data_IF_748544914162
#
_entry.id   IF_748544914162
#
_cell.length_a   1.000
_cell.length_b   1.000
_cell.length_c   1.000
_cell.angle_alpha   90.00
_cell.angle_beta   90.00
_cell.angle_gamma   90.00
#
_symmetry.space_group_name_H-M   'P 1'
#
loop_
_entity.id
_entity.type
_entity.pdbx_description
1 polymer ?
#
# COMPACT_ATOMS: atom_id res chain seq x y z
N UNK A 1 5.07 -32.64 15.81
CA UNK A 1 4.98 -31.32 16.09
C UNK A 1 5.45 -30.65 14.39
N UNK A 2 4.64 -29.76 14.28
CA UNK A 2 4.94 -29.00 13.21
C UNK A 2 6.33 -28.16 12.89
N UNK A 3 7.37 -28.51 12.39
CA UNK A 3 8.32 -28.03 11.80
C UNK A 3 8.27 -26.86 11.13
N UNK A 4 9.05 -25.82 11.90
CA UNK A 4 9.12 -24.24 11.49
C UNK A 4 10.09 -24.45 10.24
N UNK A 5 9.26 -23.51 9.51
CA UNK A 5 9.55 -23.74 7.82
C UNK A 5 10.39 -22.20 7.52
N UNK A 6 11.60 -21.60 6.41
CA UNK A 6 11.68 -20.52 6.34
C UNK A 6 10.68 -19.99 5.39
N UNK A 7 10.57 -18.58 5.22
CA UNK A 7 9.65 -18.02 4.47
C UNK A 7 10.11 -16.67 3.79
N UNK A 8 9.70 -15.94 2.97
CA UNK A 8 9.32 -16.76 1.56
C UNK A 8 9.98 -18.19 1.53
N UNK A 9 9.19 -19.26 0.62
CA UNK A 9 9.80 -20.71 0.30
C UNK A 9 10.59 -20.89 -0.90
N UNK A 10 10.54 -19.87 -1.74
CA UNK A 10 11.89 -19.47 -2.92
C UNK A 10 12.29 -18.31 -2.90
N UNK A 11 13.01 -18.15 -4.28
CA UNK A 11 12.86 -16.70 -4.53
C UNK A 11 11.53 -16.56 -6.14
N UNK A 12 11.34 -14.97 -5.41
CA UNK A 12 10.13 -15.00 -7.08
C UNK A 12 11.03 -15.47 -8.35
N UNK A 13 9.87 -16.32 -9.12
CA UNK A 13 9.93 -16.57 -10.73
C UNK A 13 9.01 -15.32 -11.26
N UNK A 14 9.13 -14.38 -11.59
CA UNK A 14 8.36 -13.33 -12.09
C UNK A 14 7.01 -13.60 -11.30
N UNK A 15 5.64 -13.99 -12.11
CA UNK A 15 4.26 -14.12 -11.74
C UNK A 15 3.88 -15.45 -11.18
N UNK A 16 5.00 -16.14 -11.48
CA UNK A 16 4.61 -17.40 -10.81
C UNK A 16 4.52 -17.96 -9.73
N UNK A 17 3.77 -18.35 -9.21
CA UNK A 17 3.14 -18.85 -7.46
C UNK A 17 4.17 -20.10 -7.40
N UNK A 18 4.80 -19.77 -6.36
CA UNK A 18 5.49 -21.02 -5.47
C UNK A 18 4.79 -22.31 -5.78
N UNK A 19 5.17 -23.46 -6.48
CA UNK A 19 4.58 -25.02 -6.05
C UNK A 19 4.30 -25.35 -4.79
N UNK A 20 5.12 -24.85 -3.86
CA UNK A 20 4.85 -25.43 -2.70
C UNK A 20 3.29 -24.93 -2.14
N UNK A 21 3.14 -23.98 -2.26
CA UNK A 21 1.77 -23.45 -1.25
C UNK A 21 0.80 -24.41 -2.16
N UNK A 22 0.81 -25.10 -3.90
CA UNK A 22 -0.06 -25.51 -3.67
C UNK A 22 0.42 -27.27 -2.59
N UNK A 23 1.25 -27.45 -2.77
CA UNK A 23 1.21 -28.35 -1.92
C UNK A 23 0.88 -28.23 -0.37
N UNK A 24 1.49 -27.34 0.06
CA UNK A 24 0.97 -27.24 1.45
C UNK A 24 -0.56 -26.88 1.39
N UNK A 25 -1.67 -26.20 0.54
CA UNK A 25 -3.08 -26.22 0.54
C UNK A 25 -3.33 -27.78 0.73
N UNK A 26 -3.05 -28.82 0.00
CA UNK A 26 -3.50 -30.13 -0.01
C UNK A 26 -3.15 -31.04 1.42
N UNK A 27 -1.78 -30.64 1.53
CA UNK A 27 -1.34 -31.84 3.00
C UNK A 27 -0.67 -31.02 3.89
N UNK A 28 -0.92 -29.45 4.22
CA UNK A 28 -0.48 -29.12 5.79
C UNK A 28 -1.34 -27.60 5.44
N UNK A 29 -2.33 -27.51 5.55
CA UNK A 29 -2.92 -25.84 5.00
C UNK A 29 -2.51 -24.92 5.96
N UNK A 30 -2.53 -25.32 7.43
CA UNK A 30 -1.90 -24.52 8.20
C UNK A 30 -0.47 -25.02 8.71
N UNK A 31 0.66 -23.86 8.36
CA UNK A 31 1.95 -24.68 8.65
C UNK A 31 2.79 -23.45 9.72
N UNK A 32 3.39 -23.72 10.71
CA UNK A 32 4.31 -22.50 11.01
C UNK A 32 5.70 -22.43 9.98
N UNK A 33 5.84 -21.17 10.13
CA UNK A 33 6.76 -20.28 9.23
C UNK A 33 7.81 -19.31 9.76
N UNK A 34 8.67 -19.15 9.66
CA UNK A 34 9.68 -18.09 10.05
C UNK A 34 10.13 -16.96 8.76
N UNK A 35 9.89 -15.88 9.04
CA UNK A 35 10.41 -14.61 8.00
C UNK A 35 11.84 -14.19 8.47
N UNK A 36 12.34 -14.04 7.58
CA UNK A 36 13.74 -12.72 7.43
C UNK A 36 13.84 -12.10 8.85
N UNK A 37 12.76 -11.50 9.37
CA UNK A 37 12.64 -10.48 10.56
C UNK A 37 11.64 -11.30 11.12
N UNK A 38 11.51 -10.96 12.47
CA UNK A 38 9.74 -10.92 13.40
C UNK A 38 10.22 -12.40 13.92
N UNK A 39 8.87 -12.68 14.68
CA UNK A 39 8.48 -13.74 14.94
C UNK A 39 8.37 -15.11 14.39
N UNK A 40 8.22 -15.79 14.91
CA UNK A 40 7.42 -17.44 13.87
C UNK A 40 6.12 -16.84 13.95
N UNK A 41 5.37 -17.42 12.94
CA UNK A 41 4.03 -17.26 12.71
C UNK A 41 3.28 -18.44 12.18
N UNK A 42 1.84 -18.24 11.83
CA UNK A 42 0.75 -19.27 11.53
C UNK A 42 0.74 -18.97 9.75
N UNK A 43 0.81 -19.57 8.93
CA UNK A 43 0.84 -19.51 7.60
C UNK A 43 -0.94 -19.99 7.57
N UNK A 44 -1.96 -19.68 6.83
CA UNK A 44 -2.80 -20.46 6.49
C UNK A 44 -2.64 -20.14 4.93
N UNK A 45 -3.17 -21.84 3.54
CA UNK A 45 -3.06 -21.47 2.90
C UNK A 45 -4.55 -21.44 1.76
N UNK A 46 -5.15 -22.74 2.66
CA UNK A 46 -6.41 -22.46 1.79
C UNK A 46 -6.88 -21.42 2.02
N UNK A 47 -8.23 -21.31 0.83
CA UNK A 47 -9.07 -20.15 0.80
C UNK A 47 -10.10 -20.17 1.94
N UNK A 48 -10.55 -21.17 2.82
CA UNK A 48 -11.78 -21.14 3.66
C UNK A 48 -10.71 -20.81 4.96
N UNK A 49 -9.71 -21.24 5.71
CA UNK A 49 -8.65 -20.49 6.48
C UNK A 49 -8.29 -18.84 6.31
N UNK A 50 -7.79 -18.76 4.98
CA UNK A 50 -7.09 -17.77 5.19
C UNK A 50 -8.88 -16.15 5.17
N UNK A 51 -9.91 -16.91 5.02
CA UNK A 51 -11.23 -15.91 4.81
C UNK A 51 -11.63 -15.88 6.44
N UNK A 52 -11.44 -17.15 7.14
CA UNK A 52 -11.76 -17.35 8.22
C UNK A 52 -10.64 -16.02 9.06
N UNK A 53 -9.53 -16.14 8.78
CA UNK A 53 -8.20 -15.52 9.56
C UNK A 53 -8.46 -14.22 9.41
N UNK A 54 -8.64 -13.72 8.49
CA UNK A 54 -8.90 -12.43 7.55
C UNK A 54 -10.27 -11.46 7.87
N UNK A 55 -11.49 -12.50 8.82
CA UNK A 55 -12.71 -11.74 8.55
C UNK A 55 -13.31 -12.27 10.32
N UNK A 56 -12.62 -12.92 10.84
CA UNK A 56 -12.98 -13.42 12.18
C UNK A 56 -12.16 -12.45 13.25
N UNK A 57 -12.97 -11.71 14.40
CA UNK A 57 -12.75 -11.02 15.02
C UNK A 57 -11.72 -11.58 16.04
N UNK A 58 -11.51 -12.75 16.34
CA UNK A 58 -10.88 -13.38 17.29
C UNK A 58 -9.41 -12.74 17.02
N UNK A 59 -9.02 -12.86 15.49
CA UNK A 59 -7.82 -12.76 14.73
C UNK A 59 -7.38 -10.79 15.00
N UNK A 60 -6.90 -10.27 15.78
CA UNK A 60 -6.84 -9.11 16.64
C UNK A 60 -5.37 -8.37 15.52
N UNK A 61 -5.36 -7.46 14.83
CA UNK A 61 -4.50 -7.20 14.06
C UNK A 61 -3.96 -5.49 15.32
N UNK A 62 -4.88 -4.78 16.66
CA UNK A 62 -4.36 -4.13 17.58
C UNK A 62 -3.28 -4.94 18.57
N UNK A 63 -3.93 -6.28 18.57
CA UNK A 63 -2.84 -7.33 19.36
C UNK A 63 -1.24 -7.38 18.54
N UNK A 64 -1.04 -6.92 17.65
CA UNK A 64 0.27 -6.76 17.13
C UNK A 64 0.95 -5.97 17.33
N UNK A 65 0.26 -4.64 17.64
CA UNK A 65 1.23 -3.63 18.08
C UNK A 65 2.36 -3.85 19.80
N UNK A 66 3.54 -3.52 19.12
CA UNK A 66 4.76 -3.71 20.12
C UNK A 66 5.22 -4.98 20.08
N UNK A 67 4.60 -5.55 19.22
CA UNK A 67 5.80 -6.80 19.27
C UNK A 67 6.65 -6.69 17.33
N UNK A 68 7.34 -7.65 17.58
CA UNK A 68 7.94 -8.12 16.74
C UNK A 68 7.54 -8.60 15.56
N UNK A 69 7.03 -7.86 14.57
CA UNK A 69 5.73 -8.62 13.49
C UNK A 69 6.96 -9.37 12.35
N UNK A 70 6.56 -10.44 11.60
CA UNK A 70 7.10 -11.24 10.83
C UNK A 70 7.00 -10.04 9.28
N UNK A 71 8.09 -10.27 8.70
CA UNK A 71 8.32 -9.15 8.03
C UNK A 71 9.99 -10.03 6.59
N UNK A 72 9.79 -9.16 5.80
CA UNK A 72 10.46 -9.50 4.49
C UNK A 72 11.53 -7.82 4.73
N UNK A 73 11.36 -7.07 4.95
CA UNK A 73 11.92 -5.72 5.14
C UNK A 73 12.83 -5.92 6.71
N UNK A 74 13.48 -5.23 6.93
CA UNK A 74 14.39 -5.01 8.33
C UNK A 74 13.84 -4.18 9.02
N UNK A 75 12.84 -2.88 8.77
CA UNK A 75 11.89 -1.48 8.85
C UNK A 75 10.62 -2.51 9.35
N UNK A 76 10.10 -2.51 10.67
CA UNK A 76 8.56 -2.39 11.32
C UNK A 76 7.84 -1.70 10.17
N UNK A 77 6.63 -1.65 9.95
CA UNK A 77 5.59 -1.00 9.55
C UNK A 77 4.69 -0.89 10.89
N UNK A 78 4.82 0.65 10.98
CA UNK A 78 4.16 0.97 12.05
C UNK A 78 2.74 2.25 12.05
N UNK A 79 1.62 1.72 12.15
CA UNK A 79 0.37 2.26 12.81
C UNK A 79 -0.49 2.43 11.24
N UNK A 80 -1.31 3.31 11.34
CA UNK A 80 -2.06 3.20 10.33
C UNK A 80 -3.43 2.46 10.57
N UNK A 81 -4.39 2.64 9.60
CA UNK A 81 -5.59 1.58 9.81
C UNK A 81 -5.55 0.32 9.80
N UNK A 82 -4.13 -0.25 9.25
CA UNK A 82 -4.01 -1.89 9.27
C UNK A 82 -3.15 -2.03 10.77
N UNK A 83 -3.12 -1.16 11.55
CA UNK A 83 -2.70 -1.88 13.32
C UNK A 83 -3.65 -1.69 13.73
N UNK A 84 -5.37 -1.29 13.45
CA UNK A 84 -6.55 -1.36 14.69
C UNK A 84 -7.58 -2.20 14.52
N UNK A 85 -8.25 -2.58 15.11
CA UNK A 85 -9.37 -3.30 15.18
C UNK A 85 -10.74 -2.37 15.29
N UNK A 86 -11.84 -3.04 15.33
CA UNK A 86 -13.07 -2.32 15.81
C UNK A 86 -13.00 -2.19 17.13
N UNK A 87 -13.68 -0.59 17.74
CA UNK A 87 -14.65 0.33 16.84
C UNK A 87 -13.37 1.54 15.70
N UNK A 88 -12.48 1.49 16.37
CA UNK A 88 -11.64 2.62 16.14
C UNK A 88 -11.53 2.52 14.79
N UNK A 89 -10.87 1.06 13.93
CA UNK A 89 -10.96 0.87 12.86
C UNK A 89 -12.00 1.46 11.57
N UNK A 90 -13.04 0.39 12.55
CA UNK A 90 -14.51 1.03 11.57
C UNK A 90 -14.85 2.54 11.68
N UNK A 91 -14.43 3.38 12.73
CA UNK A 91 -14.14 4.72 12.49
C UNK A 91 -13.59 5.61 11.63
N UNK A 92 -12.56 5.07 11.47
CA UNK A 92 -11.83 5.92 10.85
C UNK A 92 -11.91 5.50 9.17
N UNK A 93 -12.37 3.95 9.14
CA UNK A 93 -12.75 3.36 7.67
C UNK A 93 -13.92 4.05 7.48
N UNK A 94 -15.34 4.37 7.84
CA UNK A 94 -16.03 4.83 7.51
C UNK A 94 -16.47 6.46 7.56
N UNK A 95 -14.91 7.11 7.61
CA UNK A 95 -14.53 8.34 7.14
C UNK A 95 -14.20 8.89 5.77
N UNK A 96 -13.08 7.29 6.00
CA UNK A 96 -12.57 7.39 4.32
C UNK A 96 -13.09 6.99 3.59
N UNK A 97 -14.18 6.19 3.56
CA UNK A 97 -14.66 4.95 2.55
C UNK A 97 -15.63 5.82 1.82
N UNK A 98 -16.42 6.96 2.54
CA UNK A 98 -17.04 7.97 1.92
C UNK A 98 -16.42 8.58 0.21
N UNK A 99 -15.35 8.62 0.62
CA UNK A 99 -14.48 9.27 -0.74
C UNK A 99 -13.76 8.36 -1.70
N UNK A 100 -13.79 6.76 -1.26
CA UNK A 100 -13.41 5.91 -2.06
C UNK A 100 -14.56 4.94 -2.81
N UNK A 101 -16.06 5.45 -2.52
CA UNK A 101 -17.40 4.90 -2.90
C UNK A 101 -17.50 4.66 -4.71
N UNK A 102 -17.59 3.91 -5.11
CA UNK A 102 -17.98 3.39 -6.54
C UNK A 102 -18.03 4.71 -7.45
N UNK A 103 -19.08 5.10 -6.77
CA UNK A 103 -19.56 6.61 -7.53
C UNK A 103 -18.63 7.26 -7.78
N UNK A 104 -17.49 8.05 -6.59
CA UNK A 104 -16.73 8.61 -6.85
C UNK A 104 -15.65 8.28 -7.76
N UNK A 105 -15.29 7.12 -7.16
CA UNK A 105 -13.99 6.19 -8.05
C UNK A 105 -14.62 6.69 -9.99
N UNK A 106 -15.72 5.88 -10.02
CA UNK A 106 -16.48 6.68 -11.42
C UNK A 106 -16.03 7.80 -12.24
N UNK A 107 -16.25 8.80 -11.27
CA UNK A 107 -16.00 10.53 -11.63
C UNK A 107 -14.75 10.44 -11.91
N UNK A 108 -13.61 9.90 -11.12
CA UNK A 108 -12.30 9.77 -11.66
C UNK A 108 -11.86 9.36 -12.85
N UNK A 109 -12.70 8.36 -13.65
CA UNK A 109 -12.60 7.96 -15.24
C UNK A 109 -12.15 8.75 -16.42
N UNK A 110 -12.82 9.93 -16.55
CA UNK A 110 -12.56 10.74 -17.24
C UNK A 110 -11.03 11.35 -17.27
N UNK A 111 -10.81 11.60 -15.76
CA UNK A 111 -9.23 12.26 -16.03
C UNK A 111 -8.21 11.16 -15.51
N UNK A 112 -8.74 10.04 -15.27
CA UNK A 112 -7.51 8.75 -15.57
C UNK A 112 -7.49 8.67 -16.99
N UNK A 113 -8.56 8.99 -17.63
CA UNK A 113 -8.06 8.26 -19.23
C UNK A 113 -7.27 9.75 -19.75
N UNK A 114 -7.60 10.95 -19.59
CA UNK A 114 -6.69 12.01 -20.30
C UNK A 114 -5.11 11.92 -19.30
N UNK A 115 -5.31 11.50 -18.28
CA UNK A 115 -3.72 11.05 -17.74
C UNK A 115 -2.89 9.75 -18.38
N UNK A 116 -3.55 8.70 -18.90
CA UNK A 116 -3.18 8.00 -19.53
C UNK A 116 -2.93 8.20 -20.95
N UNK A 117 -3.80 8.57 -21.67
CA UNK A 117 -3.87 9.24 -23.21
C UNK A 117 -2.49 10.49 -23.36
N UNK A 118 -2.28 11.02 -22.22
CA UNK A 118 -0.92 12.01 -22.51
C UNK A 118 0.27 10.98 -22.16
N UNK A 119 0.35 10.15 -21.22
CA UNK A 119 1.29 9.46 -20.96
C UNK A 119 1.67 8.63 -22.30
N UNK A 120 0.86 8.11 -23.07
CA UNK A 120 0.71 7.22 -24.04
C UNK A 120 1.17 8.41 -25.33
N UNK A 121 0.72 9.26 -25.59
CA UNK A 121 1.65 10.80 -26.60
C UNK A 121 2.98 10.73 -26.54
N UNK A 122 3.22 11.18 -25.18
CA UNK A 122 4.88 10.96 -24.83
C UNK A 122 5.45 9.84 -24.86
N UNK A 123 5.37 8.92 -24.79
CA UNK A 123 5.83 7.73 -25.21
C UNK A 123 5.75 7.65 -26.60
N UNK A 124 4.51 8.23 -27.47
CA UNK A 124 4.56 7.64 -29.05
C UNK A 124 5.54 8.90 -29.78
N UNK A 125 5.91 10.13 -29.43
CA UNK A 125 6.58 11.09 -29.56
C UNK A 125 8.00 10.46 -29.25
N UNK A 126 8.40 9.86 -28.07
CA UNK A 126 9.64 9.22 -28.06
C UNK A 126 10.22 8.34 -28.54
N UNK A 127 9.09 7.44 -29.15
CA UNK A 127 9.60 6.59 -30.08
C UNK A 127 9.99 5.07 -29.81
N UNK A 128 9.80 4.01 -30.41
CA UNK A 128 10.33 2.49 -29.45
C UNK A 128 11.73 2.81 -29.55
N UNK A 129 12.44 1.67 -28.66
CA UNK A 129 11.75 0.66 -27.73
C UNK A 129 11.70 1.59 -26.80
N UNK A 130 10.09 1.46 -25.86
CA UNK A 130 10.05 2.47 -24.78
C UNK A 130 9.56 1.19 -23.53
N UNK A 131 10.31 1.59 -22.42
CA UNK A 131 9.85 1.09 -20.98
C UNK A 131 8.77 1.46 -20.76
N UNK A 132 7.37 0.33 -20.64
CA UNK A 132 5.83 0.62 -20.66
C UNK A 132 6.02 0.41 -18.74
N UNK A 133 7.39 0.10 -17.70
CA UNK A 133 6.82 0.53 -16.08
C UNK A 133 7.57 1.70 -15.99
N UNK A 134 8.33 2.22 -16.56
CA UNK A 134 8.63 3.58 -16.42
C UNK A 134 7.93 4.68 -16.76
N UNK A 135 7.05 4.56 -17.63
CA UNK A 135 6.38 5.80 -19.02
C UNK A 135 5.24 5.81 -18.54
N UNK A 136 4.50 4.55 -17.87
CA UNK A 136 3.26 4.53 -17.52
C UNK A 136 2.93 4.00 -16.97
N UNK A 137 3.23 2.22 -16.28
CA UNK A 137 2.60 1.63 -15.01
C UNK A 137 2.88 2.38 -13.87
N UNK A 138 3.84 2.91 -13.49
CA UNK A 138 4.39 3.99 -12.61
C UNK A 138 3.25 5.10 -12.27
N UNK A 139 4.11 6.29 -13.44
CA UNK A 139 3.40 7.82 -13.25
C UNK A 139 1.72 7.79 -13.14
N UNK A 140 1.15 6.49 -13.80
CA UNK A 140 -0.19 6.93 -14.09
C UNK A 140 -0.75 6.49 -12.31
N UNK A 141 -0.31 5.77 -12.18
CA UNK A 141 -1.34 5.69 -10.54
C UNK A 141 -0.43 6.61 -9.38
N UNK A 142 0.47 7.10 -9.71
CA UNK A 142 0.97 7.92 -8.53
C UNK A 142 0.48 9.63 -8.89
N UNK A 143 0.15 9.84 -10.29
CA UNK A 143 -0.53 11.30 -10.59
C UNK A 143 -1.87 11.09 -10.34
N UNK A 144 -2.19 9.76 -10.19
CA UNK A 144 -4.09 9.92 -9.89
C UNK A 144 -3.84 10.16 -8.46
N UNK A 145 -3.33 9.74 -7.67
CA UNK A 145 -3.40 9.97 -6.47
C UNK A 145 -2.90 10.67 -6.09
N UNK A 146 -2.06 11.64 -5.93
CA UNK A 146 -1.77 12.95 -5.84
C UNK A 146 -2.73 14.05 -6.27
N UNK A 147 -3.47 13.95 -7.46
CA UNK A 147 -4.60 14.39 -7.98
C UNK A 147 -5.58 14.28 -6.69
N UNK A 148 -6.10 13.16 -6.27
CA UNK A 148 -6.86 12.89 -5.66
C UNK A 148 -6.64 13.89 -3.99
N UNK A 149 -5.21 13.48 -3.60
CA UNK A 149 -4.91 13.88 -2.59
C UNK A 149 -5.03 15.57 -2.72
N UNK A 150 -5.20 16.46 -3.42
CA UNK A 150 -4.78 17.90 -3.55
C UNK A 150 -3.27 18.18 -3.64
N UNK A 151 -2.34 17.31 -4.49
CA UNK A 151 -1.20 17.73 -4.38
C UNK A 151 -0.99 18.57 -5.78
N UNK A 152 -0.26 19.88 -5.63
CA UNK A 152 -0.41 20.45 -6.73
C UNK A 152 0.73 19.84 -7.72
N UNK A 153 0.50 20.50 -8.94
CA UNK A 153 1.22 20.01 -10.17
C UNK A 153 3.11 20.00 -9.91
N UNK A 154 3.32 21.05 -9.47
CA UNK A 154 4.89 21.59 -9.31
C UNK A 154 5.35 20.45 -8.42
N UNK A 155 4.65 19.80 -7.84
CA UNK A 155 5.25 18.90 -6.64
C UNK A 155 5.02 17.66 -6.87
N UNK A 156 4.30 17.10 -7.91
CA UNK A 156 4.03 15.63 -8.35
C UNK A 156 5.59 15.35 -8.51
N UNK A 157 6.60 15.95 -9.16
CA UNK A 157 7.96 15.02 -9.40
C UNK A 157 8.87 14.85 -8.04
N UNK A 158 8.33 15.36 -6.96
CA UNK A 158 8.60 14.94 -5.71
C UNK A 158 8.33 13.22 -5.26
N UNK A 159 6.99 13.49 -5.43
CA UNK A 159 5.79 12.23 -5.16
C UNK A 159 6.56 10.72 -5.43
N UNK A 160 7.04 10.83 -6.93
CA UNK A 160 7.68 9.69 -7.44
C UNK A 160 8.56 9.14 -6.84
N UNK A 161 9.73 9.78 -6.23
CA UNK A 161 10.67 9.31 -5.11
C UNK A 161 10.42 8.62 -3.67
N UNK A 162 9.24 9.48 -3.59
CA UNK A 162 8.88 9.52 -2.07
C UNK A 162 7.88 8.25 -2.00
N UNK A 163 6.73 7.70 -3.18
CA UNK A 163 6.07 7.03 -3.12
C UNK A 163 6.98 5.41 -3.58
N UNK A 164 8.41 5.48 -4.57
CA UNK A 164 8.96 4.44 -4.27
C UNK A 164 9.92 3.98 -3.06
N UNK A 165 9.86 4.82 -1.88
CA UNK A 165 10.23 4.94 -0.74
C UNK A 165 9.23 4.01 -0.21
N UNK A 166 7.84 4.01 -0.01
CA UNK A 166 7.06 3.27 0.50
C UNK A 166 7.43 1.87 0.39
N UNK A 167 7.27 0.98 -1.28
CA UNK A 167 7.07 -0.01 -1.53
C UNK A 167 8.73 -0.88 -2.17
N UNK A 168 9.88 0.07 -1.81
CA UNK A 168 10.98 -0.34 -1.94
C UNK A 168 11.37 -1.23 -1.44
N UNK A 169 11.71 -2.82 -1.35
CA UNK A 169 12.09 -3.91 -0.77
C UNK A 169 13.75 -3.70 -0.82
N UNK A 170 14.47 -3.15 -1.83
CA UNK A 170 15.42 -3.89 -2.83
C UNK A 170 16.34 -2.06 -3.07
N UNK A 171 15.82 -1.40 -3.90
CA UNK A 171 16.00 -0.40 -4.50
C UNK A 171 16.50 0.65 -3.92
N UNK A 172 16.22 0.83 -2.90
CA UNK A 172 16.80 1.69 -1.49
C UNK A 172 17.46 1.36 -0.50
N UNK A 173 17.99 2.75 -0.19
CA UNK A 173 19.13 1.85 1.16
C UNK A 173 17.87 2.72 2.53
N UNK A 174 18.20 2.00 3.50
CA UNK A 174 17.70 2.17 4.96
C UNK A 174 17.69 3.98 4.84
N UNK A 175 18.42 4.80 4.58
CA UNK A 175 18.85 5.94 4.88
C UNK A 175 17.92 6.94 4.09
N UNK A 176 17.77 6.40 2.86
CA UNK A 176 16.94 7.20 1.34
C UNK A 176 16.08 6.75 2.13
N UNK A 177 15.45 5.43 2.37
CA UNK A 177 14.09 4.99 2.53
C UNK A 177 13.40 6.03 3.91
N UNK A 178 14.23 6.37 4.94
CA UNK A 178 14.30 7.01 6.18
C UNK A 178 13.98 8.33 5.69
N UNK A 179 14.57 9.12 4.90
CA UNK A 179 14.21 10.37 3.91
C UNK A 179 13.34 11.02 3.58
N UNK A 180 13.21 10.19 2.18
CA UNK A 180 11.89 9.93 1.58
C UNK A 180 10.40 9.91 2.52
N UNK A 181 10.87 8.80 3.19
CA UNK A 181 9.60 9.29 3.96
C UNK A 181 9.57 10.31 4.75
N UNK A 182 10.08 10.94 6.09
CA UNK A 182 10.49 12.00 6.62
C UNK A 182 9.78 13.37 5.72
N UNK A 183 10.09 13.31 4.40
CA UNK A 183 9.66 14.62 3.07
C UNK A 183 8.58 14.32 3.37
N UNK A 184 8.16 12.97 2.92
CA UNK A 184 6.55 13.02 2.30
C UNK A 184 5.71 13.03 3.60
N UNK A 185 5.95 12.89 5.16
CA UNK A 185 5.58 12.86 6.25
C UNK A 185 5.36 14.23 6.56
N UNK A 186 6.61 14.90 6.19
CA UNK A 186 6.54 16.48 6.78
C UNK A 186 5.59 17.25 5.15
N UNK A 187 5.43 16.84 4.11
CA UNK A 187 4.83 17.29 3.30
C UNK A 187 3.22 17.16 3.55
N UNK A 188 2.98 16.00 3.79
CA UNK A 188 1.24 15.84 3.81
C UNK A 188 0.89 16.30 4.72
N UNK A 189 1.34 16.66 5.80
CA UNK A 189 1.27 17.76 7.39
C UNK A 189 1.21 19.06 6.57
N UNK A 190 2.13 19.27 6.22
CA UNK A 190 2.18 20.92 5.92
C UNK A 190 0.75 21.03 4.74
N UNK A 191 0.68 19.74 3.85
CA UNK A 191 -0.70 20.04 3.04
C UNK A 191 -2.11 19.88 4.03
N UNK A 192 -2.09 19.12 4.74
CA UNK A 192 -3.67 19.06 5.73
C UNK A 192 -3.40 20.11 6.42
N UNK A 193 -2.19 21.27 7.28
CA UNK A 193 -2.32 22.23 7.87
C UNK A 193 -2.84 23.40 6.74
N UNK A 194 -2.66 23.42 5.42
CA UNK A 194 -3.14 24.15 4.84
C UNK A 194 -4.77 24.45 4.58
N UNK A 195 -4.95 22.86 4.59
CA UNK A 195 -6.75 22.56 4.18
C UNK A 195 -7.18 22.69 5.32
N UNK A 196 -6.70 23.10 6.20
CA UNK A 196 -7.56 23.30 8.13
C UNK A 196 -7.53 24.93 7.71
N UNK A 197 -6.66 25.69 6.81
CA UNK A 197 -7.18 26.71 6.76
C UNK A 197 -7.96 27.43 5.95
N UNK A 198 -7.74 26.95 4.42
CA UNK A 198 -8.57 26.97 3.25
C UNK A 198 -8.74 26.00 2.79
N UNK A 199 -9.91 25.39 3.21
CA UNK A 199 -10.71 23.95 2.75
C UNK A 199 -11.09 24.23 0.80
N UNK A 200 -10.88 23.06 0.81
CA UNK A 200 -10.83 22.36 -0.97
C UNK A 200 -11.71 20.83 -0.69
N UNK A 201 -12.30 21.00 -2.02
CA UNK A 201 -12.53 19.79 -3.23
C UNK A 201 -11.87 18.51 -2.98
N UNK A 202 -10.50 18.65 -2.98
CA UNK A 202 -9.95 17.36 -2.36
C UNK A 202 -10.29 16.45 -1.35
N UNK A 203 -9.37 14.91 -1.85
CA UNK A 203 -9.58 14.09 -0.38
C UNK A 203 -9.44 14.61 0.65
N UNK A 204 -8.00 15.05 1.05
CA UNK A 204 -7.54 15.86 2.04
C UNK A 204 -8.57 16.93 2.80
N UNK A 205 -9.22 17.97 2.00
CA UNK A 205 -9.71 18.92 2.36
C UNK A 205 -11.15 18.08 2.73
N UNK A 206 -11.65 17.41 2.14
CA UNK A 206 -13.10 16.58 2.46
C UNK A 206 -12.64 15.94 3.73
N UNK A 207 -11.53 15.27 4.40
CA UNK A 207 -11.14 14.91 5.39
C UNK A 207 -11.12 15.40 6.63
N UNK A 208 -10.49 16.97 6.48
CA UNK A 208 -10.11 17.35 7.18
C UNK A 208 -11.19 18.17 8.98
N UNK A 209 -12.15 18.78 7.89
CA UNK A 209 -13.43 18.98 8.82
C UNK A 209 -14.77 17.76 8.82
N UNK A 210 -14.11 16.49 8.58
CA UNK A 210 -14.53 14.93 9.12
C UNK A 210 -14.50 14.81 10.43
N UNK A 211 -15.71 14.53 11.55
CA UNK A 211 -16.07 14.42 12.46
C UNK A 211 -16.98 13.49 12.63
N UNK A 212 -16.84 12.32 13.59
CA UNK A 212 -17.67 11.31 13.94
C UNK A 212 -19.03 11.93 14.72
#
# INVERSE_FOLDING_TARGET
>A
MCSVRDYPFSAPDRLHLDPFYAQLRRTEPLTRVRMPFGEEVWLATRHSDVRTVLGDPRFSRAASVGRDEPRITPRPIEGGMLSMDPPEHSRLRRLIAKAFTARRVELLRPRTRQIADGLIDRMVEDGPPADLVERFATPLPITVICELLGVPVEDQEHFDAWSEAIVSTTSLTPEEIKRYLESLWGYMAGLIAERRVRPTDDLIGALVPARD
#
